data_IF_770543934016
#
_entry.id   IF_770543934016
#
_cell.length_a   1.000
_cell.length_b   1.000
_cell.length_c   1.000
_cell.angle_alpha   90.00
_cell.angle_beta   90.00
_cell.angle_gamma   90.00
#
_symmetry.space_group_name_H-M   'P 1'
#
loop_
_entity.id
_entity.type
_entity.pdbx_description
1 polymer ?
#
# COMPACT_ATOMS: atom_id res chain seq x y z
N UNK A 1 38.58 37.48 -1.31
CA UNK A 1 38.05 36.19 -1.79
C UNK A 1 37.76 35.07 -1.28
N UNK A 2 36.38 35.05 -1.01
CA UNK A 2 35.84 33.92 -0.14
C UNK A 2 35.28 32.64 -1.51
N UNK A 3 35.95 31.70 -0.85
CA UNK A 3 36.06 30.54 -1.96
C UNK A 3 34.68 29.31 -1.25
N UNK A 4 33.73 29.46 -1.14
CA UNK A 4 32.71 28.72 -1.40
C UNK A 4 32.92 27.02 -1.54
N UNK A 5 32.83 26.55 -0.39
CA UNK A 5 33.27 25.06 -0.30
C UNK A 5 31.88 24.71 -1.17
N UNK A 6 32.45 23.56 -1.76
CA UNK A 6 31.07 22.84 -2.36
C UNK A 6 30.83 22.03 -1.58
N UNK A 7 29.42 22.09 -1.38
CA UNK A 7 28.72 20.86 -0.86
C UNK A 7 29.20 20.10 -1.13
N UNK A 8 29.59 18.97 -1.10
CA UNK A 8 30.02 17.29 -1.08
C UNK A 8 28.49 16.43 -1.75
N UNK A 9 28.21 16.10 -2.67
CA UNK A 9 26.84 15.17 -2.99
C UNK A 9 27.20 13.82 -2.23
N UNK A 10 26.78 14.08 -0.80
CA UNK A 10 26.78 12.38 -0.46
C UNK A 10 26.10 11.63 -1.12
N UNK A 11 26.85 10.05 -2.29
CA UNK A 11 26.18 9.29 -2.67
C UNK A 11 24.99 8.84 -2.03
N UNK A 12 24.00 8.86 -1.89
CA UNK A 12 22.61 8.16 -1.64
C UNK A 12 23.15 6.78 -2.02
N UNK A 13 23.96 5.76 -0.98
CA UNK A 13 24.31 4.12 -1.23
C UNK A 13 22.84 3.99 -1.10
N UNK A 14 22.65 3.11 -2.27
CA UNK A 14 21.15 2.37 -2.60
C UNK A 14 21.50 0.74 -1.77
N UNK A 15 20.82 0.89 -0.91
CA UNK A 15 20.87 -0.03 0.27
C UNK A 15 20.62 -1.25 -0.51
N UNK A 16 21.28 -2.65 -0.15
CA UNK A 16 21.43 -3.93 -0.60
C UNK A 16 19.57 -4.87 -1.09
N UNK A 17 18.64 -3.97 -0.43
CA UNK A 17 17.24 -4.11 -0.68
C UNK A 17 16.70 -3.67 -2.50
N UNK A 18 17.42 -2.15 -2.50
CA UNK A 18 17.25 -1.12 -3.61
C UNK A 18 17.95 -1.85 -4.89
N UNK A 19 18.68 -3.00 -5.16
CA UNK A 19 19.53 -3.31 -5.64
C UNK A 19 19.66 -4.71 -5.96
N UNK A 20 20.67 -5.76 -5.14
CA UNK A 20 20.02 -6.99 -5.37
C UNK A 20 19.37 -7.87 -5.08
N UNK A 21 18.54 -7.05 -3.69
CA UNK A 21 17.54 -8.07 -3.64
C UNK A 21 16.03 -6.91 -3.63
N UNK A 22 15.83 -6.09 -4.73
CA UNK A 22 14.89 -5.85 -4.60
C UNK A 22 13.83 -6.35 -5.57
N UNK A 23 14.39 -7.56 -6.45
CA UNK A 23 13.19 -8.37 -6.64
C UNK A 23 12.70 -9.21 -5.76
N UNK A 24 13.50 -10.15 -4.58
CA UNK A 24 12.54 -10.34 -3.50
C UNK A 24 11.61 -9.64 -2.75
N UNK A 25 12.33 -8.39 -2.41
CA UNK A 25 11.54 -7.37 -1.68
C UNK A 25 10.46 -7.08 -2.55
N UNK A 26 10.00 -7.01 -3.46
CA UNK A 26 8.91 -6.81 -4.52
C UNK A 26 7.70 -7.99 -4.10
N UNK A 27 8.23 -9.67 -4.42
CA UNK A 27 7.90 -10.78 -4.37
C UNK A 27 7.13 -10.86 -2.60
N UNK A 28 7.95 -10.45 -1.99
CA UNK A 28 7.25 -10.55 -0.34
C UNK A 28 6.36 -9.22 -0.26
N UNK A 29 6.37 -8.01 -0.92
CA UNK A 29 5.38 -6.63 -1.04
C UNK A 29 3.79 -7.55 -1.75
N UNK A 30 4.61 -8.27 -2.89
CA UNK A 30 3.33 -8.76 -3.56
C UNK A 30 2.67 -9.79 -2.91
N UNK A 31 2.90 -10.44 -1.79
CA UNK A 31 2.34 -11.47 -1.25
C UNK A 31 1.55 -10.72 0.08
N UNK A 32 2.12 -9.53 0.52
CA UNK A 32 1.64 -8.82 1.63
C UNK A 32 -0.13 -8.41 0.78
N UNK A 33 0.56 -7.64 0.10
CA UNK A 33 -0.59 -6.95 -1.43
C UNK A 33 -1.68 -7.71 -1.01
N UNK A 34 -1.39 -9.09 -1.88
CA UNK A 34 -2.61 -10.13 -2.19
C UNK A 34 -3.19 -10.27 -1.16
N UNK A 35 -2.68 -10.92 0.00
CA UNK A 35 -3.40 -11.04 1.44
C UNK A 35 -4.24 -10.26 1.98
N UNK A 36 -3.91 -9.05 1.48
CA UNK A 36 -4.90 -8.15 2.29
C UNK A 36 -5.89 -7.72 1.40
N UNK A 37 -5.92 -7.72 0.08
CA UNK A 37 -7.19 -7.92 -1.38
C UNK A 37 -7.47 -9.62 -1.42
N UNK A 38 -7.18 -10.60 -0.77
CA UNK A 38 -8.18 -11.16 -0.61
C UNK A 38 -9.26 -11.22 0.48
N UNK A 39 -8.57 -10.49 1.80
CA UNK A 39 -9.56 -10.09 2.71
C UNK A 39 -10.62 -9.46 2.72
N UNK A 40 -10.27 -8.64 1.67
CA UNK A 40 -11.47 -6.98 1.82
C UNK A 40 -12.30 -8.10 0.24
N UNK A 41 -11.64 -8.56 -0.67
CA UNK A 41 -12.51 -9.38 -1.48
C UNK A 41 -13.99 -10.64 -0.88
N UNK A 42 -12.87 -11.33 -0.10
CA UNK A 42 -13.60 -12.23 0.78
C UNK A 42 -14.63 -11.38 1.57
N UNK A 43 -14.46 -10.08 2.20
CA UNK A 43 -15.68 -10.12 2.89
C UNK A 43 -16.86 -8.87 2.04
N UNK A 44 -16.37 -9.12 0.64
CA UNK A 44 -17.50 -8.43 -0.29
C UNK A 44 -18.29 -9.19 -0.87
N UNK A 45 -17.29 -10.62 -1.14
CA UNK A 45 -17.77 -12.07 -1.14
C UNK A 45 -19.50 -12.27 -0.32
N UNK A 46 -19.02 -12.16 1.14
CA UNK A 46 -19.76 -12.69 2.19
C UNK A 46 -20.86 -11.60 2.43
N UNK A 47 -20.58 -10.97 1.85
CA UNK A 47 -22.01 -9.30 2.23
C UNK A 47 -22.27 -9.53 0.76
N UNK A 48 -22.20 -9.34 -0.36
CA UNK A 48 -23.01 -9.64 -1.50
C UNK A 48 -23.43 -10.69 -2.47
N UNK A 49 -22.71 -11.61 -2.58
CA UNK A 49 -22.80 -12.96 -3.02
C UNK A 49 -23.73 -13.81 -2.08
N UNK A 50 -23.11 -14.03 -0.86
CA UNK A 50 -23.18 -14.39 0.37
C UNK A 50 -24.78 -14.37 1.21
N UNK A 51 -25.11 -12.92 1.19
CA UNK A 51 -26.11 -12.56 1.92
C UNK A 51 -25.61 -12.58 3.77
N UNK A 52 -24.43 -12.75 4.11
CA UNK A 52 -23.77 -12.72 5.38
C UNK A 52 -24.80 -11.20 6.13
N UNK A 53 -24.80 -11.25 7.09
CA UNK A 53 -25.03 -9.54 8.29
C UNK A 53 -23.65 -9.33 8.07
N UNK A 54 -23.30 -8.18 8.03
CA UNK A 54 -21.95 -6.56 8.17
C UNK A 54 -21.00 -7.44 9.19
N UNK A 55 -21.74 -7.60 10.63
CA UNK A 55 -21.10 -8.22 11.78
C UNK A 55 -20.49 -9.70 11.37
N UNK A 56 -21.00 -10.27 10.28
CA UNK A 56 -20.58 -11.55 10.15
C UNK A 56 -19.28 -11.46 9.09
N UNK A 57 -19.25 -10.76 7.77
CA UNK A 57 -18.81 -10.20 6.94
C UNK A 57 -17.24 -9.93 7.15
N UNK A 58 -16.11 -10.71 7.85
CA UNK A 58 -14.74 -10.70 8.69
C UNK A 58 -13.72 -10.90 7.70
N UNK A 59 -14.09 -11.04 6.24
CA UNK A 59 -12.77 -11.54 5.41
C UNK A 59 -12.40 -12.93 5.66
N UNK A 60 -10.92 -13.15 5.15
CA UNK A 60 -10.18 -14.45 5.59
C UNK A 60 -9.79 -14.87 6.55
N UNK A 61 -8.83 -13.93 7.32
CA UNK A 61 -8.59 -14.22 8.16
C UNK A 61 -9.55 -13.84 9.52
N UNK A 62 -10.53 -12.70 9.49
CA UNK A 62 -11.47 -12.35 10.23
C UNK A 62 -12.34 -12.92 10.72
N UNK A 63 -12.58 -14.61 9.98
CA UNK A 63 -13.63 -15.54 9.98
C UNK A 63 -13.08 -16.19 11.02
N UNK A 64 -11.90 -17.14 10.93
CA UNK A 64 -11.71 -17.99 12.19
C UNK A 64 -10.85 -17.11 13.56
N UNK A 65 -10.35 -15.65 12.89
CA UNK A 65 -9.57 -14.99 14.15
C UNK A 65 -10.61 -13.57 14.33
N UNK A 66 -11.72 -13.51 14.81
CA UNK A 66 -12.80 -12.39 14.99
C UNK A 66 -12.04 -11.15 15.82
N UNK A 67 -11.55 -11.48 16.64
CA UNK A 67 -10.32 -10.57 17.22
C UNK A 67 -9.71 -9.71 16.42
N UNK A 68 -8.79 -9.99 15.71
CA UNK A 68 -8.20 -9.40 14.57
C UNK A 68 -8.60 -7.85 14.19
N UNK A 69 -10.20 -8.09 13.59
CA UNK A 69 -10.86 -7.80 12.81
C UNK A 69 -11.32 -6.78 13.80
N UNK A 70 -12.13 -6.81 14.98
CA UNK A 70 -12.76 -6.23 15.75
C UNK A 70 -11.72 -4.57 16.75
N UNK A 71 -10.50 -5.14 16.58
CA UNK A 71 -9.37 -4.20 17.17
C UNK A 71 -9.12 -3.14 16.62
N UNK A 72 -9.96 -3.07 15.36
CA UNK A 72 -8.75 -1.98 14.38
C UNK A 72 -7.28 -2.08 14.19
N UNK A 73 -6.58 -2.70 14.50
CA UNK A 73 -5.48 -3.36 14.82
C UNK A 73 -5.10 -3.84 13.59
N UNK A 74 -5.69 -4.71 13.13
CA UNK A 74 -5.59 -5.83 11.73
C UNK A 74 -5.70 -4.57 10.33
N UNK A 75 -6.69 -3.75 10.17
CA UNK A 75 -7.02 -2.78 9.07
C UNK A 75 -5.64 -1.87 9.21
N UNK A 76 -5.24 -1.25 10.76
CA UNK A 76 -3.94 -0.43 10.60
C UNK A 76 -2.73 -0.55 10.61
N UNK A 77 -2.53 -2.08 10.75
CA UNK A 77 -1.18 -2.93 10.91
C UNK A 77 -0.88 -3.14 9.26
N UNK A 78 -2.40 -3.57 8.27
CA UNK A 78 -1.76 -3.93 6.56
C UNK A 78 -1.93 -2.35 6.19
N UNK A 79 -2.45 -1.65 6.52
CA UNK A 79 -2.47 0.03 6.30
C UNK A 79 -0.87 0.30 5.93
N UNK A 80 -0.13 0.21 7.36
CA UNK A 80 1.16 0.03 7.85
C UNK A 80 2.00 -0.18 6.96
N UNK A 81 1.80 -1.63 6.85
CA UNK A 81 2.86 -2.24 6.28
C UNK A 81 2.95 -2.24 4.63
N UNK A 82 1.76 -1.79 3.87
CA UNK A 82 1.79 -1.31 2.97
C UNK A 82 2.45 -0.05 2.90
N UNK A 83 1.98 0.75 3.70
CA UNK A 83 2.77 2.18 3.25
C UNK A 83 4.29 2.31 3.30
N UNK A 84 4.85 1.29 4.50
CA UNK A 84 6.64 0.74 4.81
C UNK A 84 6.71 0.26 3.56
N UNK A 85 6.31 -0.73 2.88
CA UNK A 85 6.39 -0.91 1.50
C UNK A 85 6.82 -0.55 0.29
N UNK A 86 5.77 0.55 0.22
CA UNK A 86 6.17 1.58 -0.56
C UNK A 86 7.30 2.56 -0.67
N UNK A 87 7.65 2.65 0.53
CA UNK A 87 8.41 3.79 1.15
C UNK A 87 9.85 3.51 0.99
N UNK A 88 9.71 2.00 1.30
CA UNK A 88 10.90 1.95 1.47
C UNK A 88 11.77 0.85 0.09
N UNK A 89 10.92 0.01 -0.33
CA UNK A 89 11.35 -0.42 -2.34
C UNK A 89 11.18 0.94 -3.19
N UNK A 90 11.02 2.24 -2.64
CA UNK A 90 10.86 3.01 -3.82
C UNK A 90 12.34 3.27 -4.61
N UNK A 91 13.14 3.52 -4.00
CA UNK A 91 14.24 3.50 -4.83
C UNK A 91 15.16 2.79 -5.82
N UNK A 92 14.51 1.23 -5.48
CA UNK A 92 14.40 0.73 -7.12
C UNK A 92 13.33 0.75 -8.14
N UNK A 93 12.82 1.82 -8.10
CA UNK A 93 12.07 2.33 -9.58
C UNK A 93 12.83 3.57 -9.84
N UNK A 94 12.92 3.37 -11.10
CA UNK A 94 13.28 4.80 -12.25
C UNK A 94 12.43 5.10 -13.31
N UNK A 95 12.44 5.95 -13.50
CA UNK A 95 11.55 7.04 -14.66
C UNK A 95 10.24 7.01 -14.61
N UNK A 96 9.25 6.45 -15.81
CA UNK A 96 8.11 5.84 -15.46
C UNK A 96 7.40 5.40 -14.85
N UNK A 97 8.12 4.34 -14.09
CA UNK A 97 7.62 3.37 -13.01
C UNK A 97 7.61 4.05 -11.66
N UNK A 98 8.45 5.18 -11.39
CA UNK A 98 8.46 5.83 -10.07
C UNK A 98 7.54 6.55 -9.97
N UNK A 99 6.93 7.00 -11.11
CA UNK A 99 6.19 8.08 -11.22
C UNK A 99 4.82 7.54 -10.47
N UNK A 100 5.04 6.12 -11.24
CA UNK A 100 3.28 5.43 -10.87
C UNK A 100 3.25 5.24 -9.15
N UNK A 101 4.05 4.20 -8.98
CA UNK A 101 5.05 4.69 -8.07
C UNK A 101 4.51 4.98 -6.72
N UNK A 102 4.75 6.41 -7.10
CA UNK A 102 5.02 7.75 -6.11
C UNK A 102 2.98 8.03 -6.29
N UNK A 103 2.40 7.52 -6.95
CA UNK A 103 0.87 8.04 -7.25
C UNK A 103 0.42 7.03 -6.50
N UNK A 104 0.74 5.76 -6.32
CA UNK A 104 0.29 4.69 -5.52
C UNK A 104 0.49 5.15 -3.90
N UNK A 105 1.71 6.00 -3.56
CA UNK A 105 2.03 6.09 -2.41
C UNK A 105 1.24 7.01 -2.13
N UNK A 106 0.86 7.80 -2.56
CA UNK A 106 0.55 9.50 -2.32
C UNK A 106 -1.00 9.20 -1.63
N UNK A 107 -1.60 8.08 -2.76
CA UNK A 107 -3.05 7.43 -2.30
C UNK A 107 -3.13 6.50 -1.18
N UNK A 108 -2.22 5.65 -1.08
CA UNK A 108 -1.89 5.16 0.50
C UNK A 108 -1.81 5.84 1.22
N UNK A 109 -0.56 7.26 1.56
CA UNK A 109 -0.71 7.91 2.63
C UNK A 109 -2.53 8.76 2.74
N UNK A 110 -2.68 8.63 2.16
CA UNK A 110 -4.36 9.00 2.59
C UNK A 110 -5.21 8.21 2.75
N UNK A 111 -4.91 6.91 2.61
CA UNK A 111 -5.58 5.82 2.87
C UNK A 111 -5.28 5.20 4.34
N UNK A 112 -3.95 5.56 4.81
CA UNK A 112 -3.71 5.07 5.73
C UNK A 112 -3.97 6.28 7.26
N UNK A 113 -3.77 7.75 6.60
CA UNK A 113 -4.10 8.63 7.58
C UNK A 113 -5.85 8.29 7.94
N UNK A 114 -6.72 7.73 7.18
CA UNK A 114 -8.13 7.36 6.68
C UNK A 114 -8.44 6.50 8.36
N UNK A 115 -7.52 5.17 8.37
CA UNK A 115 -6.94 4.40 9.54
C UNK A 115 -6.75 4.66 10.52
N UNK A 116 -5.70 5.46 10.33
CA UNK A 116 -5.12 6.37 11.82
C UNK A 116 -5.96 6.90 12.66
N UNK A 117 -7.08 7.49 11.89
CA UNK A 117 -7.85 8.43 12.30
C UNK A 117 -9.07 7.17 12.70
N UNK A 118 -9.35 6.07 12.56
CA UNK A 118 -10.30 4.82 12.78
C UNK A 118 -9.60 3.93 13.79
N UNK A 119 -8.07 4.02 14.16
CA UNK A 119 -7.20 3.64 15.26
C UNK A 119 -7.88 4.57 16.50
N UNK A 120 -7.19 5.72 16.43
CA UNK A 120 -7.60 6.94 17.53
C UNK A 120 -8.57 7.24 18.08
N UNK A 121 -9.82 7.03 17.36
CA UNK A 121 -11.11 7.14 17.86
C UNK A 121 -11.35 5.47 18.42
N UNK A 122 -10.86 4.54 18.24
CA UNK A 122 -10.85 3.01 19.04
C UNK A 122 -10.48 3.21 20.17
N UNK A 123 -8.85 3.80 20.41
CA UNK A 123 -7.96 4.14 21.40
C UNK A 123 -8.73 4.75 22.59
N UNK A 124 -9.14 6.53 22.33
CA UNK A 124 -9.90 7.25 22.65
C UNK A 124 -11.42 7.15 23.24
N UNK A 125 -12.09 5.95 22.82
CA UNK A 125 -13.61 5.86 22.73
C UNK A 125 -14.10 7.24 22.15
N UNK A 126 -13.54 8.06 21.03
CA UNK A 126 -13.83 9.11 21.05
C UNK A 126 -14.28 9.11 19.33
N UNK A 127 -15.50 8.90 19.07
CA UNK A 127 -15.56 9.10 17.89
C UNK A 127 -16.04 10.46 16.93
N UNK A 128 -16.25 10.36 15.57
CA UNK A 128 -16.22 11.75 15.63
C UNK A 128 -17.89 12.05 14.86
N UNK A 129 -18.03 13.26 15.00
CA UNK A 129 -19.31 14.01 15.01
C UNK A 129 -20.26 13.06 15.97
N UNK A 130 -19.69 12.45 16.42
CA UNK A 130 -20.48 11.65 17.86
C UNK A 130 -21.29 10.30 17.36
N UNK A 131 -20.75 9.54 15.79
CA UNK A 131 -21.22 8.57 15.83
C UNK A 131 -20.60 7.42 16.77
N UNK A 132 -21.38 6.30 16.40
CA UNK A 132 -21.83 5.00 17.11
C UNK A 132 -20.47 4.04 16.87
N UNK A 133 -19.43 4.17 16.23
CA UNK A 133 -18.58 3.69 15.96
C UNK A 133 -17.29 4.54 15.07
N UNK A 134 -16.47 3.87 15.42
CA UNK A 134 -14.90 4.29 14.55
C UNK A 134 -15.28 4.67 13.30
N UNK A 135 -15.86 6.16 12.45
CA UNK A 135 -15.65 6.31 11.56
C UNK A 135 -15.05 7.06 10.81
N UNK A 136 -14.12 6.98 9.50
CA UNK A 136 -13.63 7.75 8.59
C UNK A 136 -13.89 9.42 8.12
N UNK A 137 -13.46 10.04 7.24
CA UNK A 137 -13.97 11.02 6.89
C UNK A 137 -14.64 10.75 5.27
N UNK A 138 -14.53 10.11 4.85
CA UNK A 138 -14.92 9.62 3.59
C UNK A 138 -16.41 8.18 3.94
N UNK A 139 -15.60 7.38 4.95
CA UNK A 139 -17.18 7.16 6.00
C UNK A 139 -18.21 7.81 6.02
N UNK A 140 -18.43 8.96 6.37
CA UNK A 140 -19.26 10.04 6.54
C UNK A 140 -20.28 9.87 5.15
N UNK A 141 -19.79 9.04 3.71
CA UNK A 141 -20.78 9.61 2.80
C UNK A 141 -21.15 8.56 1.81
N UNK A 142 -20.07 7.45 2.29
CA UNK A 142 -19.37 6.36 1.23
C UNK A 142 -19.37 5.25 2.48
N UNK A 143 -20.16 3.35 2.46
CA UNK A 143 -20.14 2.71 3.49
C UNK A 143 -18.70 2.29 3.40
N UNK A 144 -18.61 1.29 4.34
CA UNK A 144 -16.82 1.01 4.79
C UNK A 144 -16.31 0.12 3.72
N UNK A 145 -17.50 -0.75 3.37
CA UNK A 145 -16.71 -2.23 2.56
C UNK A 145 -16.70 -1.57 1.27
N UNK A 146 -17.51 -1.05 0.72
CA UNK A 146 -17.28 -0.47 -0.83
C UNK A 146 -15.75 0.91 -1.13
N UNK A 147 -16.01 1.48 0.23
CA UNK A 147 -14.47 2.55 0.25
C UNK A 147 -13.45 1.89 0.72
N UNK A 148 -13.63 0.61 1.22
CA UNK A 148 -12.13 0.34 1.39
C UNK A 148 -11.69 -0.87 0.09
N UNK A 149 -12.83 -1.46 -0.90
CA UNK A 149 -12.61 -1.93 -1.76
C UNK A 149 -11.97 -0.46 -2.99
N UNK A 150 -12.49 0.50 -3.04
CA UNK A 150 -12.28 1.48 -3.62
C UNK A 150 -11.00 2.19 -3.52
N UNK A 151 -10.67 2.42 -2.20
CA UNK A 151 -9.13 2.57 -1.55
C UNK A 151 -7.81 1.55 -2.21
N UNK A 152 -8.50 0.32 -2.20
CA UNK A 152 -7.69 -1.06 -2.53
C UNK A 152 -7.40 -0.96 -3.81
N UNK A 153 -8.41 -0.76 -4.72
CA UNK A 153 -8.55 -0.87 -6.17
C UNK A 153 -7.18 0.58 -6.93
N UNK A 154 -7.92 2.08 -6.18
CA UNK A 154 -7.15 3.11 -6.56
C UNK A 154 -5.92 3.41 -6.33
N UNK A 155 -5.38 2.43 -5.30
CA UNK A 155 -3.94 2.11 -4.86
C UNK A 155 -2.93 0.64 -5.61
N UNK A 156 -3.78 -0.06 -5.68
CA UNK A 156 -3.53 -1.41 -6.69
C UNK A 156 -3.16 -0.84 -8.04
N UNK A 157 -4.01 -0.23 -8.60
CA UNK A 157 -3.99 0.22 -10.37
C UNK A 157 -2.60 0.70 -10.82
N UNK A 158 -2.38 1.81 -9.53
CA UNK A 158 -0.81 2.36 -10.49
C UNK A 158 -0.07 1.73 -10.15
N UNK A 159 -0.03 0.52 -8.76
CA UNK A 159 1.43 -0.37 -8.74
C UNK A 159 1.39 -1.25 -9.60
N UNK A 160 0.48 -2.01 -10.15
CA UNK A 160 0.51 -2.84 -11.43
C UNK A 160 0.93 -1.88 -12.52
N UNK A 161 0.84 -0.77 -13.16
CA UNK A 161 1.09 0.10 -14.03
C UNK A 161 3.09 -0.03 -13.49
N UNK A 162 3.26 0.58 -12.26
CA UNK A 162 4.62 0.85 -11.80
C UNK A 162 5.31 -0.57 -12.03
N UNK A 163 4.81 -1.53 -11.54
CA UNK A 163 5.45 -3.22 -12.32
C UNK A 163 5.40 -2.64 -13.27
N UNK A 164 4.67 -3.29 -14.20
CA UNK A 164 4.52 -2.93 -15.74
C UNK A 164 5.77 -3.04 -15.99
N UNK A 165 5.63 -1.23 -16.14
CA UNK A 165 7.20 -0.57 -16.41
C UNK A 165 8.16 -1.05 -15.79
N UNK A 166 8.22 -1.36 -14.77
CA UNK A 166 9.63 -1.16 -13.80
C UNK A 166 10.37 -2.61 -14.81
N UNK A 167 9.81 -4.07 -15.27
CA UNK A 167 9.82 -5.08 -15.56
C UNK A 167 9.95 -4.91 -17.21
N UNK A 168 9.45 -3.50 -17.97
CA UNK A 168 10.05 -3.70 -19.03
C UNK A 168 10.51 -1.85 -19.09
N UNK A 169 11.22 -1.66 -19.06
CA UNK A 169 12.03 0.13 -18.69
C UNK A 169 12.13 -0.49 -20.82
N UNK A 170 12.27 1.68 -20.77
CA UNK A 170 12.99 1.70 -21.65
C UNK A 170 14.63 1.96 -21.83
N UNK A 171 15.19 1.75 -22.53
CA UNK A 171 16.74 2.08 -22.91
C UNK A 171 17.22 2.97 -21.64
N UNK A 172 16.59 4.24 -21.73
CA UNK A 172 17.02 4.95 -20.73
C UNK A 172 16.63 4.80 -19.20
N UNK A 173 15.74 4.36 -19.28
CA UNK A 173 15.29 3.62 -17.71
C UNK A 173 15.97 2.82 -17.02
N UNK A 174 16.44 2.01 -18.39
CA UNK A 174 17.26 0.46 -17.99
C UNK A 174 18.66 0.86 -17.75
N UNK A 175 19.20 1.89 -17.88
CA UNK A 175 20.39 2.09 -17.82
C UNK A 175 20.76 2.78 -16.80
N UNK A 176 19.47 3.43 -15.88
CA UNK A 176 19.07 3.74 -14.95
C UNK A 176 18.96 2.99 -12.99
N UNK A 177 19.02 1.57 -13.63
CA UNK A 177 18.11 0.67 -12.69
C UNK A 177 19.28 -0.47 -12.35
N UNK A 178 19.20 -0.09 -10.85
CA UNK A 178 20.63 -1.64 -10.02
C UNK A 178 19.73 -2.43 -9.80
N UNK A 179 19.20 -3.28 -10.21
CA UNK A 179 18.40 -3.98 -9.95
C UNK A 179 17.91 -5.08 -11.28
N UNK A 180 17.81 -6.73 -11.05
CA UNK A 180 17.18 -7.63 -11.90
C UNK A 180 16.15 -7.42 -12.18
N UNK A 181 15.36 -6.76 -11.69
CA UNK A 181 13.60 -7.00 -12.00
C UNK A 181 13.34 -6.96 -13.49
N UNK A 182 14.07 -6.11 -14.25
CA UNK A 182 13.51 -6.02 -15.74
C UNK A 182 13.99 -7.12 -16.55
N UNK A 183 12.51 -8.00 -17.55
CA UNK A 183 12.52 -8.91 -18.47
C UNK A 183 14.12 -9.05 -19.65
N UNK A 184 14.69 -9.89 -19.33
CA UNK A 184 15.86 -10.39 -20.51
C UNK A 184 15.13 -9.25 -22.16
N UNK A 185 16.27 -8.74 -22.94
CA UNK A 185 15.38 -8.45 -24.35
C UNK A 185 16.01 -9.77 -24.67
N UNK A 186 15.09 -10.49 -25.66
CA UNK A 186 15.41 -11.17 -26.92
C UNK A 186 16.54 -10.99 -27.64
N UNK A 187 17.60 -11.60 -27.48
CA UNK A 187 18.96 -11.30 -28.42
C UNK A 187 18.69 -11.19 -30.03
#
# INVERSE_FOLDING_TARGET
MATHAAAGSFPVQNGALNTRYHKLGLNIFLFIVIAHWAEHVAQAIQVYALGWPLPEARGVLGVPFPWLVKSEWMHYGYALFMLVGLIILRKGFTGRARTWWNISLGIQVWHHLEHLILLLQALFAANLFGRAAPTSILQLIVPRVELHLFYNAVVFAPMVVAMILHRRPNRVERAQMNCTCAVPVPG
#
